data_IF_243501880705
#
_entry.id   IF_243501880705
#
_cell.length_a   1.000
_cell.length_b   1.000
_cell.length_c   1.000
_cell.angle_alpha   90.00
_cell.angle_beta   90.00
_cell.angle_gamma   90.00
#
_symmetry.space_group_name_H-M   'P 1'
#
loop_
_entity.id
_entity.type
_entity.pdbx_description
1 polymer ?
#
# COMPACT_ATOMS: atom_id res chain seq x y z
N UNK A 1 3.34 24.88 38.93
CA UNK A 1 2.95 23.37 38.46
C UNK A 1 2.63 23.05 36.96
N UNK A 2 2.93 21.44 36.93
CA UNK A 2 3.21 20.93 35.61
C UNK A 2 2.17 20.59 34.90
N UNK A 3 1.78 20.93 33.65
CA UNK A 3 0.39 20.59 32.75
C UNK A 3 0.46 19.44 32.60
N UNK A 4 -0.38 18.53 32.77
CA UNK A 4 -0.77 17.51 32.33
C UNK A 4 -1.57 17.61 31.09
N UNK A 5 -1.75 17.20 29.89
CA UNK A 5 -1.87 16.82 28.45
C UNK A 5 -3.03 15.40 28.34
N UNK A 6 -3.98 16.19 27.97
CA UNK A 6 -4.83 15.08 27.87
C UNK A 6 -4.65 13.64 27.62
N UNK A 7 -4.17 13.31 26.92
CA UNK A 7 -3.43 12.26 26.00
C UNK A 7 -2.69 11.43 26.91
N UNK A 8 -2.06 12.01 27.69
CA UNK A 8 -1.21 11.29 28.80
C UNK A 8 -2.82 9.87 29.44
N UNK A 9 -3.50 10.30 30.03
CA UNK A 9 -4.95 9.89 30.49
C UNK A 9 -5.07 8.95 29.44
N UNK A 10 -5.43 9.15 28.38
CA UNK A 10 -5.81 8.22 27.19
C UNK A 10 -5.33 7.07 26.88
N UNK A 11 -3.46 7.47 26.60
CA UNK A 11 -3.02 6.10 26.30
C UNK A 11 -2.57 5.46 27.80
N UNK A 12 -2.55 6.08 28.96
CA UNK A 12 -2.52 5.40 29.93
C UNK A 12 -3.57 4.31 30.10
N UNK A 13 -4.43 4.79 30.09
CA UNK A 13 -5.91 4.36 29.64
C UNK A 13 -5.65 2.73 28.82
N UNK A 14 -5.06 2.97 27.65
CA UNK A 14 -4.87 2.16 26.27
C UNK A 14 -3.75 1.29 27.29
N UNK A 15 -2.97 1.28 27.62
CA UNK A 15 -1.48 0.45 27.98
C UNK A 15 -2.13 -0.08 29.74
N UNK A 16 -3.15 0.39 30.42
CA UNK A 16 -3.27 -0.04 31.86
C UNK A 16 -4.07 -1.30 31.10
N UNK A 17 -5.23 -0.88 30.10
CA UNK A 17 -5.68 -2.33 29.64
C UNK A 17 -4.96 -3.53 28.76
N UNK A 18 -4.26 -2.83 28.24
CA UNK A 18 -3.29 -4.03 27.80
C UNK A 18 -2.92 -4.94 28.50
N UNK A 19 -1.96 -4.50 29.95
CA UNK A 19 -1.62 -5.15 30.88
C UNK A 19 -2.33 -5.34 32.04
N UNK A 20 -3.50 -5.39 31.71
CA UNK A 20 -4.64 -5.82 32.59
C UNK A 20 -5.20 -7.47 31.89
N UNK A 21 -5.37 -7.25 30.35
CA UNK A 21 -5.22 -7.99 29.29
C UNK A 21 -4.65 -9.36 29.51
N UNK A 22 -3.34 -8.56 29.33
CA UNK A 22 -2.27 -9.78 28.76
C UNK A 22 -1.27 -9.41 30.27
N UNK A 23 -0.98 -10.47 31.21
CA UNK A 23 -0.07 -10.39 32.28
C UNK A 23 1.07 -10.96 32.19
N UNK A 24 1.63 -11.18 30.97
CA UNK A 24 2.44 -11.77 30.40
C UNK A 24 3.57 -10.81 29.73
N UNK A 25 2.49 -10.03 29.48
CA UNK A 25 3.51 -8.40 28.78
C UNK A 25 4.15 -7.69 29.75
N UNK A 26 5.50 -7.62 29.04
CA UNK A 26 6.21 -6.14 29.55
C UNK A 26 6.31 -5.17 28.57
N UNK A 27 5.71 -3.57 28.78
CA UNK A 27 6.06 -3.21 27.95
C UNK A 27 7.34 -2.34 27.96
N UNK A 28 8.13 -1.89 26.83
CA UNK A 28 9.37 -1.29 27.20
C UNK A 28 9.24 0.24 26.57
N UNK A 29 9.41 1.11 26.31
CA UNK A 29 9.12 2.30 25.83
C UNK A 29 10.36 2.83 24.76
N UNK A 30 10.06 2.46 23.51
CA UNK A 30 10.72 2.65 22.23
C UNK A 30 11.90 4.01 21.98
N UNK A 31 10.73 5.18 22.37
CA UNK A 31 11.41 6.46 22.41
C UNK A 31 10.82 6.91 23.22
N UNK A 32 11.87 8.60 23.35
CA UNK A 32 11.29 9.50 24.60
C UNK A 32 11.47 10.35 23.43
N UNK A 33 9.88 10.82 22.43
CA UNK A 33 9.68 11.32 21.88
C UNK A 33 8.41 11.94 22.24
N UNK A 34 8.11 13.60 22.35
CA UNK A 34 7.18 14.33 22.65
C UNK A 34 5.88 13.80 22.99
N UNK A 35 5.31 12.90 21.93
CA UNK A 35 3.88 12.63 21.94
C UNK A 35 3.32 10.98 22.58
N UNK A 36 4.52 10.44 23.14
CA UNK A 36 4.33 8.82 23.45
C UNK A 36 3.29 7.78 22.97
N UNK A 37 3.54 7.94 22.00
CA UNK A 37 2.33 7.62 21.42
C UNK A 37 2.57 5.73 20.95
N UNK A 38 4.00 5.84 20.90
CA UNK A 38 4.36 4.25 20.55
C UNK A 38 5.47 3.18 21.51
N UNK A 39 5.25 2.60 21.98
CA UNK A 39 5.72 1.23 22.74
C UNK A 39 6.39 -0.18 21.96
N UNK A 40 7.54 -0.66 22.57
CA UNK A 40 7.61 -2.35 22.26
C UNK A 40 6.93 -2.87 23.52
N UNK A 41 6.41 -4.28 22.67
CA UNK A 41 5.82 -4.97 24.24
C UNK A 41 6.89 -6.22 23.60
N UNK A 42 7.58 -6.53 24.93
CA UNK A 42 8.42 -7.89 25.08
C UNK A 42 6.94 -8.70 25.99
N UNK A 43 6.85 -9.85 25.33
CA UNK A 43 5.74 -11.37 25.93
C UNK A 43 6.99 -12.00 26.29
N UNK A 44 6.51 -12.59 27.85
CA UNK A 44 7.56 -13.18 29.00
C UNK A 44 7.82 -14.75 27.81
N UNK A 45 6.69 -15.11 27.57
CA UNK A 45 6.91 -16.59 26.65
C UNK A 45 7.21 -16.77 25.34
N UNK A 46 7.48 -15.05 24.50
CA UNK A 46 8.35 -15.01 23.23
C UNK A 46 9.31 -14.40 23.11
N UNK A 47 10.55 -13.89 23.09
CA UNK A 47 11.47 -13.23 22.86
C UNK A 47 11.15 -12.32 21.37
N UNK A 48 9.81 -12.50 20.76
CA UNK A 48 9.44 -11.49 20.07
C UNK A 48 9.17 -10.22 20.68
N UNK A 49 9.46 -9.27 19.78
CA UNK A 49 9.37 -7.73 20.27
C UNK A 49 7.92 -7.24 19.33
N UNK A 50 7.07 -6.51 19.80
CA UNK A 50 5.98 -6.45 19.02
C UNK A 50 5.36 -4.40 19.40
N UNK A 51 5.70 -3.76 18.23
CA UNK A 51 5.14 -2.40 18.04
C UNK A 51 3.90 -1.98 18.57
N UNK A 52 3.38 -1.19 19.05
CA UNK A 52 1.89 -0.72 19.68
C UNK A 52 2.11 0.56 19.58
N UNK A 53 1.08 1.20 18.74
CA UNK A 53 0.58 2.50 18.76
C UNK A 53 -0.56 3.12 19.39
N UNK A 54 -0.61 4.08 19.20
CA UNK A 54 -2.21 4.87 19.96
C UNK A 54 -2.53 5.72 19.41
N UNK A 55 -3.93 5.75 19.46
CA UNK A 55 -4.71 6.87 18.94
C UNK A 55 -5.99 7.10 19.60
N UNK A 56 -6.24 8.29 19.67
CA UNK A 56 -7.94 8.33 20.21
C UNK A 56 -8.33 9.31 19.21
N UNK A 57 -9.74 9.11 19.05
CA UNK A 57 -10.85 9.91 18.68
C UNK A 57 -12.33 9.98 19.47
N UNK A 58 -12.88 11.02 19.83
CA UNK A 58 -13.37 11.56 19.98
C UNK A 58 -15.35 11.37 18.85
N UNK A 59 -16.32 10.60 19.52
CA UNK A 59 -17.72 10.43 19.03
C UNK A 59 -17.88 12.02 18.61
N UNK A 60 -18.68 12.25 17.38
CA UNK A 60 -19.35 13.33 16.79
C UNK A 60 -20.70 12.88 17.33
N UNK A 61 -20.79 13.73 18.15
CA UNK A 61 -22.14 13.86 18.75
C UNK A 61 -23.35 13.16 18.84
N UNK A 62 -24.35 12.40 19.55
CA UNK A 62 -25.03 12.26 19.87
C UNK A 62 -26.54 12.25 18.90
N UNK A 63 -26.44 11.94 17.68
CA UNK A 63 -27.34 12.36 16.94
C UNK A 63 -28.70 11.20 16.91
N UNK A 64 -29.43 10.95 17.87
CA UNK A 64 -30.76 10.05 18.29
C UNK A 64 -30.61 8.92 17.49
N UNK A 65 -29.69 8.40 17.21
CA UNK A 65 -29.17 6.88 16.59
C UNK A 65 -28.52 6.32 17.63
N UNK A 66 -29.10 5.01 17.46
CA UNK A 66 -28.06 4.25 18.80
C UNK A 66 -26.54 3.53 17.82
N UNK A 67 -26.42 4.47 17.17
CA UNK A 67 -24.97 3.92 16.29
C UNK A 67 -23.78 4.52 16.18
N UNK A 68 -22.87 4.90 17.16
CA UNK A 68 -21.94 5.62 17.07
C UNK A 68 -20.34 5.88 16.32
N UNK A 69 -20.19 6.54 15.95
CA UNK A 69 -18.51 6.26 14.75
C UNK A 69 -17.77 7.36 15.42
N UNK A 70 -16.29 7.27 15.40
CA UNK A 70 -15.31 7.79 14.85
C UNK A 70 -14.64 7.73 13.69
N UNK A 71 -13.56 9.31 14.04
CA UNK A 71 -13.06 9.46 13.00
C UNK A 71 -11.91 9.72 13.22
N UNK A 72 -10.75 8.60 12.87
CA UNK A 72 -9.30 8.92 13.42
C UNK A 72 -8.25 9.32 12.17
N UNK A 73 -8.18 10.91 12.32
CA UNK A 73 -6.72 11.18 11.53
C UNK A 73 -5.88 10.81 11.69
N UNK A 74 -5.06 10.54 10.73
CA UNK A 74 -3.53 10.28 10.36
C UNK A 74 -3.02 11.63 9.28
N UNK A 75 -1.84 11.96 10.71
CA UNK A 75 -1.02 12.58 9.70
C UNK A 75 -0.05 12.27 9.00
N UNK A 76 0.66 12.86 7.99
CA UNK A 76 1.67 11.68 7.04
C UNK A 76 2.95 11.66 8.22
N UNK A 77 3.29 12.40 9.22
CA UNK A 77 4.18 11.94 10.00
C UNK A 77 3.72 10.71 10.59
N UNK A 78 2.11 10.24 11.07
CA UNK A 78 1.92 9.01 11.87
C UNK A 78 2.04 8.05 10.94
N UNK A 79 1.80 7.91 9.67
CA UNK A 79 1.83 7.38 8.37
C UNK A 79 3.44 6.86 8.32
N UNK A 80 4.21 7.82 7.90
CA UNK A 80 5.20 7.46 7.62
C UNK A 80 6.19 6.67 9.03
N UNK A 81 6.02 7.23 10.04
CA UNK A 81 5.95 6.28 11.21
C UNK A 81 5.88 5.02 11.38
N UNK A 82 4.57 4.24 11.40
CA UNK A 82 4.19 3.08 11.02
C UNK A 82 4.79 2.43 10.02
N UNK A 83 5.00 2.94 9.13
CA UNK A 83 5.76 2.60 7.94
C UNK A 83 7.19 2.04 8.16
N UNK A 84 8.15 2.64 8.62
CA UNK A 84 9.20 2.33 9.63
C UNK A 84 9.02 0.94 10.13
N UNK A 85 8.10 1.28 11.60
CA UNK A 85 8.27 0.46 12.05
C UNK A 85 8.08 -0.97 11.23
N UNK A 86 6.62 -0.96 10.86
CA UNK A 86 6.76 -2.66 9.93
C UNK A 86 7.90 -2.82 8.72
N UNK A 87 8.29 -2.03 8.33
CA UNK A 87 9.55 -2.45 7.07
C UNK A 87 10.69 -2.75 8.29
N UNK A 88 10.92 -2.50 9.53
CA UNK A 88 12.06 -2.87 10.15
C UNK A 88 11.67 -4.12 10.89
N UNK A 89 10.68 -5.25 10.13
CA UNK A 89 10.31 -6.11 10.15
C UNK A 89 9.38 -6.55 11.59
N UNK A 90 9.22 -5.98 12.30
CA UNK A 90 8.71 -5.92 13.27
C UNK A 90 7.14 -6.00 13.37
N UNK A 91 6.15 -6.79 14.69
CA UNK A 91 4.76 -6.85 14.05
C UNK A 91 4.11 -5.21 14.62
N UNK A 92 3.43 -4.43 13.78
CA UNK A 92 2.47 -3.30 14.31
C UNK A 92 1.76 -3.87 14.69
N UNK A 93 1.03 -3.20 15.95
CA UNK A 93 -0.31 -2.93 16.11
C UNK A 93 -0.56 -1.69 16.65
N UNK A 94 -2.08 -1.21 15.97
CA UNK A 94 -2.55 -0.01 16.02
C UNK A 94 -4.19 0.13 16.99
N UNK A 95 -4.12 0.29 18.56
CA UNK A 95 -4.84 0.88 19.39
C UNK A 95 -5.39 2.21 19.06
N UNK A 96 -6.56 1.84 19.05
CA UNK A 96 -7.69 3.00 18.24
C UNK A 96 -8.63 3.40 19.77
N UNK A 97 -8.27 4.00 20.41
CA UNK A 97 -9.69 4.58 21.99
C UNK A 97 -10.63 5.60 21.29
N UNK A 98 -11.80 4.91 21.33
CA UNK A 98 -13.20 5.51 20.46
C UNK A 98 -14.10 5.67 22.03
N UNK A 99 -13.59 7.48 22.42
CA UNK A 99 -13.97 7.83 23.28
C UNK A 99 -15.40 7.87 23.44
N UNK A 100 -15.80 8.15 24.39
CA UNK A 100 -17.70 8.22 24.51
C UNK A 100 -17.73 9.33 25.50
N UNK A 101 -18.71 10.16 25.95
CA UNK A 101 -18.81 10.99 26.93
C UNK A 101 -19.16 10.78 28.14
N UNK A 102 -19.05 9.57 28.61
CA UNK A 102 -19.18 8.58 29.71
C UNK A 102 -17.69 7.87 29.24
N UNK A 103 -16.70 8.33 30.33
CA UNK A 103 -15.03 7.52 29.82
C UNK A 103 -15.07 6.27 30.18
N UNK A 104 -15.98 5.58 30.72
CA UNK A 104 -15.72 4.48 31.34
C UNK A 104 -16.62 3.44 30.14
N UNK A 105 -17.47 4.00 29.36
CA UNK A 105 -18.30 3.16 27.98
C UNK A 105 -16.99 3.27 27.06
N UNK A 106 -16.02 3.89 27.09
CA UNK A 106 -14.99 4.20 25.59
C UNK A 106 -14.67 3.26 25.48
N UNK A 107 -14.22 2.14 24.22
CA UNK A 107 -13.59 0.83 23.69
C UNK A 107 -12.66 1.24 22.79
N UNK A 108 -12.47 -0.01 22.72
CA UNK A 108 -10.38 0.28 21.88
C UNK A 108 -10.74 -0.99 20.93
N UNK A 109 -10.29 0.02 19.56
CA UNK A 109 -10.28 -1.13 18.69
C UNK A 109 -8.70 -1.59 18.08
N UNK A 110 -8.22 -2.89 17.99
CA UNK A 110 -7.07 -2.84 17.84
C UNK A 110 -6.80 -3.80 16.15
N UNK A 111 -6.27 -2.70 15.30
CA UNK A 111 -6.06 -3.48 14.20
C UNK A 111 -4.22 -4.18 13.82
N UNK A 112 -4.18 -4.72 13.48
CA UNK A 112 -3.05 -4.98 12.23
C UNK A 112 -2.39 -3.47 11.50
N UNK A 113 -1.43 -3.82 11.17
CA UNK A 113 -0.69 -3.14 10.32
C UNK A 113 -1.32 -3.13 9.06
N UNK A 114 -1.53 -4.41 8.54
CA UNK A 114 -1.45 -4.84 7.39
C UNK A 114 -3.41 -4.52 6.90
N UNK A 115 -3.70 -4.54 7.98
CA UNK A 115 -5.53 -4.13 8.10
C UNK A 115 -5.23 -2.67 7.62
N UNK A 116 -4.82 -2.21 8.49
CA UNK A 116 -4.73 -0.91 8.40
C UNK A 116 -4.27 -0.04 7.09
N UNK A 117 -3.15 -0.90 6.50
CA UNK A 117 -3.31 -0.38 4.79
C UNK A 117 -4.14 -0.97 3.91
N UNK A 118 -5.11 -1.75 4.14
CA UNK A 118 -6.56 -1.92 3.56
C UNK A 118 -7.29 -1.08 3.55
N UNK A 119 -7.69 -0.48 4.67
CA UNK A 119 -8.26 1.00 5.22
C UNK A 119 -8.07 2.18 5.10
N UNK A 120 -7.17 2.41 4.93
CA UNK A 120 -6.43 3.74 5.34
C UNK A 120 -6.89 4.42 4.09
N UNK A 121 -7.79 5.99 3.91
CA UNK A 121 -7.76 6.61 3.09
C UNK A 121 -7.03 7.55 3.10
N UNK A 122 -6.54 8.92 2.57
CA UNK A 122 -5.60 9.79 2.31
C UNK A 122 -5.61 10.23 3.67
N UNK A 123 -6.60 10.69 4.25
CA UNK A 123 -6.17 11.06 5.74
C UNK A 123 -6.98 10.66 7.13
N UNK A 124 -7.79 9.42 6.76
CA UNK A 124 -8.38 9.29 7.80
C UNK A 124 -9.29 7.72 7.85
N UNK A 125 -9.28 7.45 8.93
CA UNK A 125 -10.26 6.06 9.19
C UNK A 125 -11.51 6.50 10.20
N UNK A 126 -12.50 5.79 9.71
CA UNK A 126 -14.16 5.90 10.47
C UNK A 126 -14.14 4.55 10.74
N UNK A 127 -14.50 4.37 11.99
CA UNK A 127 -14.73 3.12 12.72
C UNK A 127 -16.15 3.50 13.21
N UNK A 128 -16.91 2.50 13.20
CA UNK A 128 -18.79 2.51 13.34
C UNK A 128 -19.22 1.24 14.27
N UNK A 129 -20.47 1.42 14.99
CA UNK A 129 -20.30 0.34 16.19
C UNK A 129 -21.85 0.56 16.15
N UNK A 130 -22.58 -0.76 15.97
CA UNK A 130 -23.97 -0.45 16.30
C UNK A 130 -24.21 -0.92 17.92
N UNK A 131 -25.26 -1.06 18.67
CA UNK A 131 -25.68 -1.52 20.02
C UNK A 131 -25.33 -2.79 19.95
N UNK A 132 -24.97 -3.68 20.40
CA UNK A 132 -25.13 -5.20 21.10
C UNK A 132 -24.65 -6.19 20.22
N UNK A 133 -23.78 -5.69 18.65
CA UNK A 133 -22.94 -5.72 18.15
C UNK A 133 -21.13 -6.37 18.40
N UNK A 134 -20.72 -7.89 18.35
CA UNK A 134 -19.60 -8.29 19.11
C UNK A 134 -18.33 -7.41 17.91
N UNK A 135 -18.94 -6.99 16.86
CA UNK A 135 -17.86 -6.41 15.56
C UNK A 135 -17.94 -4.54 15.27
N UNK A 136 -16.83 -4.35 15.58
CA UNK A 136 -16.76 -2.78 14.85
C UNK A 136 -16.49 -2.87 13.15
N UNK A 137 -17.19 -1.82 12.56
CA UNK A 137 -17.01 -1.46 11.20
C UNK A 137 -16.04 -0.53 10.74
N UNK A 138 -15.56 -1.24 9.78
CA UNK A 138 -14.29 -0.14 9.19
C UNK A 138 -14.65 0.50 7.96
N UNK A 139 -14.75 1.22 7.82
CA UNK A 139 -15.06 1.75 6.18
C UNK A 139 -14.50 2.29 5.99
N UNK A 140 -14.10 1.56 4.39
CA UNK A 140 -13.49 1.78 3.25
C UNK A 140 -13.50 3.39 2.87
N UNK A 141 -12.75 4.67 2.09
CA UNK A 141 -12.88 5.40 2.06
C UNK A 141 -13.76 5.69 0.27
N UNK A 142 -14.09 3.96 -0.58
CA UNK A 142 -14.09 3.87 -1.47
C UNK A 142 -15.66 3.93 -1.35
N UNK A 143 -16.21 2.98 -0.22
CA UNK A 143 -17.64 3.27 0.28
C UNK A 143 -18.38 3.80 1.79
N UNK A 144 -19.53 4.13 2.26
CA UNK A 144 -19.59 4.29 3.59
C UNK A 144 -20.49 3.43 3.90
N UNK A 145 -20.94 2.56 3.05
CA UNK A 145 -22.37 1.66 2.92
C UNK A 145 -21.54 0.39 4.22
N UNK A 146 -22.51 0.15 4.91
CA UNK A 146 -22.08 -1.08 6.15
C UNK A 146 -22.01 -2.33 5.32
N UNK A 147 -22.13 -3.05 3.94
CA UNK A 147 -22.12 -4.04 3.98
C UNK A 147 -20.86 -4.30 2.98
N UNK A 148 -20.03 -3.23 2.78
CA UNK A 148 -18.74 -3.06 2.61
C UNK A 148 -17.44 -2.94 3.31
N UNK A 149 -18.32 -2.53 4.62
CA UNK A 149 -17.40 -2.57 5.74
C UNK A 149 -16.85 -3.80 5.78
N UNK A 150 -15.58 -3.54 6.58
CA UNK A 150 -14.57 -4.48 6.80
C UNK A 150 -15.23 -4.49 8.79
N UNK A 151 -15.31 -5.76 8.90
CA UNK A 151 -15.63 -6.25 10.22
C UNK A 151 -14.43 -6.66 11.25
N UNK A 152 -14.22 -5.89 12.40
CA UNK A 152 -13.50 -6.13 13.60
C UNK A 152 -14.23 -6.64 14.85
N UNK A 153 -13.38 -8.11 15.31
CA UNK A 153 -14.00 -8.19 16.49
C UNK A 153 -13.68 -7.38 17.88
N UNK A 154 -14.87 -6.82 18.48
CA UNK A 154 -14.21 -6.06 19.67
C UNK A 154 -13.66 -6.68 20.33
N UNK A 155 -13.40 -7.67 20.98
CA UNK A 155 -12.98 -7.97 22.23
C UNK A 155 -11.49 -8.44 21.80
N UNK A 156 -10.77 -7.91 20.43
CA UNK A 156 -9.51 -8.25 20.03
C UNK A 156 -8.54 -7.58 21.14
N UNK A 157 -8.83 -6.93 21.85
CA UNK A 157 -8.20 -6.38 23.43
C UNK A 157 -7.64 -7.55 23.95
N UNK A 158 -8.51 -7.84 24.41
CA UNK A 158 -8.21 -10.09 25.09
C UNK A 158 -7.34 -10.49 24.64
N UNK A 159 -6.61 -10.62 23.21
CA UNK A 159 -6.26 -11.69 22.34
C UNK A 159 -4.75 -11.41 23.07
N UNK A 160 -4.20 -12.43 22.89
CA UNK A 160 -2.39 -12.31 22.95
C UNK A 160 -2.24 -11.94 21.56
N UNK A 161 -0.64 -11.29 21.83
CA UNK A 161 -0.50 -10.80 20.65
C UNK A 161 -0.12 -12.29 19.74
N UNK A 162 0.58 -13.33 19.84
CA UNK A 162 0.37 -14.52 18.64
C UNK A 162 -0.86 -14.50 18.61
N UNK A 163 -2.40 -14.47 19.24
CA UNK A 163 -3.75 -13.91 18.50
C UNK A 163 -4.12 -13.51 17.55
N UNK A 164 -3.77 -12.35 17.98
CA UNK A 164 -3.44 -10.80 17.04
C UNK A 164 -2.86 -11.39 15.45
N UNK A 165 -1.69 -11.86 16.00
CA UNK A 165 -1.41 -12.28 14.23
C UNK A 165 -2.18 -13.11 13.47
N UNK A 166 -2.55 -14.20 13.76
CA UNK A 166 -3.03 -14.88 13.08
C UNK A 166 -5.18 -14.74 13.32
N UNK A 167 -5.05 -13.23 13.83
CA UNK A 167 -6.70 -13.34 13.26
C UNK A 167 -6.73 -12.59 11.59
N UNK A 168 -7.94 -12.90 10.92
CA UNK A 168 -8.11 -12.40 9.72
C UNK A 168 -9.43 -11.50 9.82
N UNK A 169 -9.78 -10.74 9.04
CA UNK A 169 -11.22 -9.91 8.96
C UNK A 169 -12.32 -11.29 8.72
N UNK A 170 -13.25 -10.55 9.55
CA UNK A 170 -14.73 -11.70 8.97
C UNK A 170 -15.38 -10.72 7.60
N UNK A 171 -15.51 -11.42 6.86
CA UNK A 171 -16.21 -10.78 5.65
C UNK A 171 -17.56 -10.91 6.06
N UNK A 172 -18.33 -9.64 5.58
CA UNK A 172 -19.72 -9.33 5.55
C UNK A 172 -20.89 -10.32 5.40
N UNK A 173 -20.34 -11.26 4.43
CA UNK A 173 -21.28 -12.34 3.92
C UNK A 173 -20.49 -13.88 4.53
N UNK A 174 -21.14 -14.01 5.77
CA UNK A 174 -21.45 -15.15 5.70
C UNK A 174 -21.55 -15.46 7.52
N UNK A 175 -21.83 -15.05 8.20
CA UNK A 175 -22.79 -15.08 9.89
C UNK A 175 -23.43 -16.27 9.85
N UNK A 176 -22.40 -17.47 9.92
CA UNK A 176 -23.34 -18.87 10.55
C UNK A 176 -22.16 -19.94 10.11
N UNK A 177 -21.40 -20.32 11.19
CA UNK A 177 -20.14 -21.75 10.97
C UNK A 177 -18.76 -21.13 10.64
N UNK A 178 -18.34 -20.93 12.27
CA UNK A 178 -16.94 -20.69 12.71
C UNK A 178 -16.84 -21.16 14.25
N UNK A 179 -17.42 -22.20 14.65
CA UNK A 179 -17.09 -22.96 15.90
C UNK A 179 -16.56 -24.33 15.72
N UNK A 180 -16.10 -24.73 14.19
CA UNK A 180 -15.46 -26.16 14.42
C UNK A 180 -14.09 -25.31 14.05
N UNK A 181 -12.74 -25.62 15.06
CA UNK A 181 -12.02 -25.35 14.82
C UNK A 181 -11.52 -26.25 14.78
N UNK A 182 -10.85 -26.59 13.17
CA UNK A 182 -10.12 -27.80 12.40
C UNK A 182 -8.48 -27.43 13.25
N UNK A 183 -7.99 -28.36 14.02
CA UNK A 183 -6.64 -28.07 14.25
C UNK A 183 -5.24 -28.15 13.22
N UNK A 184 -5.50 -27.02 12.53
CA UNK A 184 -4.11 -26.91 11.48
C UNK A 184 -3.06 -26.53 12.85
N UNK A 185 -2.36 -27.47 12.92
CA UNK A 185 -0.96 -27.82 13.73
C UNK A 185 -0.41 -26.52 12.92
N UNK A 186 -0.14 -25.37 13.44
CA UNK A 186 0.60 -24.39 13.33
C UNK A 186 2.37 -24.85 13.99
N UNK A 187 2.66 -25.52 13.47
CA UNK A 187 4.16 -25.99 13.71
C UNK A 187 4.95 -24.68 13.96
N UNK A 188 5.06 -24.07 15.09
CA UNK A 188 6.10 -23.59 15.94
C UNK A 188 7.08 -22.77 14.51
N UNK A 189 6.71 -21.58 13.94
CA UNK A 189 7.83 -20.58 12.89
C UNK A 189 8.45 -19.82 13.81
N UNK A 190 9.44 -19.84 14.37
CA UNK A 190 10.19 -18.66 14.96
C UNK A 190 10.42 -17.80 14.44
N UNK A 191 9.76 -16.62 14.79
CA UNK A 191 10.31 -15.22 14.30
C UNK A 191 11.65 -14.98 14.16
N UNK A 192 12.72 -15.32 13.86
CA UNK A 192 13.92 -14.97 13.12
C UNK A 192 14.37 -16.05 12.17
N UNK A 193 15.18 -14.97 11.33
CA UNK A 193 15.99 -15.36 9.79
C UNK A 193 15.67 -16.61 9.77
N UNK A 194 15.53 -16.64 8.23
CA UNK A 194 15.85 -18.20 7.12
C UNK A 194 15.26 -19.31 7.23
N UNK A 195 14.11 -19.30 8.22
CA UNK A 195 13.22 -20.68 7.75
C UNK A 195 11.95 -20.68 7.17
N UNK A 196 11.82 -19.78 6.35
CA UNK A 196 10.80 -19.54 5.60
C UNK A 196 11.44 -19.49 3.98
N UNK A 197 11.52 -20.65 3.17
CA UNK A 197 11.49 -20.84 1.66
C UNK A 197 11.97 -22.46 1.49
N UNK A 198 10.82 -23.39 1.53
CA UNK A 198 11.11 -24.58 1.11
C UNK A 198 10.63 -24.46 -0.74
N UNK A 199 11.04 -23.04 -0.95
CA UNK A 199 10.86 -23.08 -2.65
C UNK A 199 12.55 -23.17 -3.47
N UNK A 200 11.94 -24.25 -4.52
CA UNK A 200 13.17 -24.80 -5.14
C UNK A 200 13.90 -23.60 -5.52
N UNK A 201 15.28 -22.88 -5.26
CA UNK A 201 16.06 -22.16 -5.71
C UNK A 201 16.61 -22.21 -7.11
N UNK A 202 16.57 -21.25 -7.89
CA UNK A 202 17.31 -21.38 -9.08
C UNK A 202 18.69 -20.57 -9.35
N UNK A 203 19.50 -21.34 -9.94
CA UNK A 203 20.56 -20.02 -10.13
C UNK A 203 20.68 -19.59 -11.39
N UNK A 204 21.26 -18.34 -11.72
CA UNK A 204 21.17 -17.57 -12.67
C UNK A 204 21.79 -18.44 -14.20
N UNK A 205 20.09 -17.76 -14.82
CA UNK A 205 19.50 -18.60 -16.06
C UNK A 205 19.10 -17.64 -17.21
N UNK A 206 19.47 -17.17 -18.56
CA UNK A 206 18.37 -17.24 -19.34
C UNK A 206 17.92 -17.95 -19.72
N UNK A 207 17.72 -19.11 -19.37
CA UNK A 207 16.94 -20.18 -19.59
C UNK A 207 16.35 -20.64 -18.65
N UNK A 208 14.72 -20.69 -18.67
CA UNK A 208 13.96 -21.41 -18.12
C UNK A 208 14.06 -22.85 -17.72
N UNK A 209 14.00 -22.88 -16.12
CA UNK A 209 14.91 -23.76 -15.74
C UNK A 209 13.13 -25.00 -15.44
N UNK A 210 11.70 -24.61 -15.54
CA UNK A 210 10.75 -25.25 -15.26
C UNK A 210 10.51 -25.95 -17.39
N UNK A 211 10.85 -25.18 -18.24
CA UNK A 211 10.61 -25.52 -19.93
C UNK A 211 11.69 -25.72 -20.94
N UNK A 212 12.60 -24.56 -20.50
CA UNK A 212 13.98 -25.09 -21.32
C UNK A 212 13.69 -23.61 -22.19
N UNK A 213 13.16 -22.56 -21.82
CA UNK A 213 12.95 -21.41 -23.23
C UNK A 213 13.43 -20.09 -23.09
N UNK A 214 13.80 -19.05 -23.20
CA UNK A 214 14.38 -17.72 -22.94
C UNK A 214 13.52 -16.97 -22.27
N UNK A 215 14.33 -16.63 -20.89
CA UNK A 215 13.80 -15.54 -19.99
C UNK A 215 13.91 -13.89 -20.47
N UNK A 216 12.92 -13.54 -20.17
CA UNK A 216 13.15 -12.09 -20.18
C UNK A 216 13.18 -11.25 -18.75
N UNK A 217 14.27 -10.39 -18.88
CA UNK A 217 14.26 -9.62 -17.99
C UNK A 217 13.06 -8.51 -18.13
N UNK A 218 11.85 -8.77 -16.89
CA UNK A 218 10.99 -7.11 -17.22
C UNK A 218 11.27 -6.33 -15.81
N UNK A 219 11.20 -5.39 -15.76
CA UNK A 219 10.09 -4.59 -14.58
C UNK A 219 9.29 -4.43 -14.31
N UNK A 220 8.94 -4.97 -13.04
CA UNK A 220 7.40 -5.05 -12.30
C UNK A 220 7.28 -4.34 -11.59
N UNK A 221 5.94 -3.39 -11.00
CA UNK A 221 5.48 -2.92 -10.00
C UNK A 221 4.62 -3.71 -9.39
N UNK A 222 4.38 -4.49 -7.90
CA UNK A 222 3.86 -5.14 -7.60
C UNK A 222 2.15 -4.24 -7.04
N UNK A 223 2.87 -2.90 -6.83
CA UNK A 223 1.37 -1.96 -7.02
C UNK A 223 2.55 -0.22 -7.34
N UNK A 224 1.79 0.87 -7.20
CA UNK A 224 2.71 1.89 -7.75
C UNK A 224 3.70 2.48 -6.82
N UNK A 225 4.32 2.04 -6.02
CA UNK A 225 5.12 2.15 -4.96
C UNK A 225 6.84 1.68 -4.85
N UNK A 226 6.25 0.56 -5.55
CA UNK A 226 7.93 -0.69 -5.34
C UNK A 226 8.09 -1.24 -6.96
N UNK A 227 9.25 -0.89 -7.33
CA UNK A 227 9.62 -1.72 -9.17
C UNK A 227 10.63 -2.20 -8.24
N UNK A 228 10.42 -3.90 -8.29
CA UNK A 228 11.27 -4.81 -8.68
C UNK A 228 12.16 -4.87 -10.20
N UNK A 229 12.87 -5.69 -10.30
CA UNK A 229 13.23 -6.19 -11.48
C UNK A 229 12.92 -8.26 -11.60
N UNK A 230 12.41 -8.09 -12.62
CA UNK A 230 11.96 -9.97 -12.71
C UNK A 230 12.05 -10.67 -13.67
N UNK A 231 12.28 -11.98 -13.58
CA UNK A 231 12.59 -12.78 -14.81
C UNK A 231 11.56 -13.75 -15.16
N UNK A 232 10.90 -13.26 -16.64
CA UNK A 232 9.47 -13.90 -16.95
C UNK A 232 9.80 -14.81 -17.83
N UNK A 233 9.57 -16.15 -17.83
CA UNK A 233 9.56 -16.92 -19.11
C UNK A 233 8.28 -16.60 -20.12
N UNK A 234 8.59 -16.72 -21.23
CA UNK A 234 7.36 -16.08 -22.25
C UNK A 234 6.02 -17.70 -22.62
N UNK A 235 7.11 -18.89 -22.58
CA UNK A 235 6.42 -20.00 -22.54
C UNK A 235 5.30 -20.22 -21.74
N UNK A 236 6.11 -21.00 -20.45
CA UNK A 236 5.38 -21.22 -18.99
C UNK A 236 4.65 -20.49 -18.47
N UNK A 237 5.24 -18.95 -18.82
CA UNK A 237 4.42 -17.86 -17.30
C UNK A 237 5.26 -17.74 -16.19
N UNK A 238 6.24 -18.30 -15.95
CA UNK A 238 6.90 -18.84 -14.69
C UNK A 238 7.63 -17.38 -14.93
N UNK A 239 7.60 -16.63 -13.39
CA UNK A 239 8.29 -15.50 -13.25
C UNK A 239 9.38 -15.98 -11.88
N UNK A 240 10.31 -14.97 -11.98
CA UNK A 240 11.28 -15.43 -11.15
C UNK A 240 12.12 -14.31 -10.55
N UNK A 241 11.62 -14.21 -9.25
CA UNK A 241 12.01 -13.14 -8.36
C UNK A 241 13.72 -13.29 -7.71
N UNK A 242 14.26 -12.19 -7.33
CA UNK A 242 15.51 -12.42 -6.02
C UNK A 242 14.68 -12.87 -4.83
N UNK A 243 15.57 -13.59 -4.14
CA UNK A 243 15.18 -13.98 -2.68
C UNK A 243 14.44 -12.64 -1.65
N UNK A 244 15.21 -11.45 -1.99
CA UNK A 244 14.97 -10.86 -1.34
C UNK A 244 13.66 -9.82 -1.73
N UNK A 245 13.73 -9.97 -2.95
CA UNK A 245 12.19 -9.30 -3.32
C UNK A 245 11.18 -10.17 -3.24
N UNK A 246 11.05 -11.26 -3.31
CA UNK A 246 9.98 -12.55 -2.90
C UNK A 246 9.66 -12.10 -1.34
N UNK A 247 10.66 -12.51 -0.52
CA UNK A 247 10.55 -12.45 0.39
C UNK A 247 9.43 -10.91 1.32
N UNK A 248 9.78 -9.86 0.61
CA UNK A 248 9.63 -8.42 0.57
C UNK A 248 7.70 -8.70 -0.69
N UNK A 249 7.66 -9.11 -1.33
CA UNK A 249 6.24 -8.84 -1.82
C UNK A 249 5.40 -10.36 -0.94
N UNK A 250 6.19 -11.44 -0.85
CA UNK A 250 5.36 -12.71 0.37
C UNK A 250 4.59 -11.88 1.59
N UNK A 251 5.60 -11.29 2.07
CA UNK A 251 5.57 -10.42 3.37
C UNK A 251 3.87 -9.55 3.30
N UNK A 252 4.27 -8.60 1.95
CA UNK A 252 2.64 -7.82 1.65
C UNK A 252 1.62 -8.43 1.90
N UNK A 253 1.59 -9.91 0.91
CA UNK A 253 0.45 -10.57 1.23
C UNK A 253 0.92 -11.66 2.79
N UNK A 254 0.31 -10.87 3.31
CA UNK A 254 0.81 -11.76 5.07
C UNK A 254 1.74 -13.02 5.41
N UNK A 255 2.84 -12.69 4.15
CA UNK A 255 3.51 -13.90 4.52
C UNK A 255 2.67 -15.54 3.55
N UNK A 256 1.95 -15.18 2.78
CA UNK A 256 1.51 -16.33 1.88
C UNK A 256 2.47 -16.55 1.25
N UNK A 257 2.77 -17.90 0.67
CA UNK A 257 3.79 -17.87 -0.60
C UNK A 257 3.23 -17.43 -1.49
N UNK A 258 3.62 -17.01 -2.25
CA UNK A 258 3.25 -16.10 -3.87
C UNK A 258 2.89 -17.62 -5.00
N UNK A 259 2.00 -17.13 -6.01
CA UNK A 259 1.21 -17.85 -6.73
C UNK A 259 2.37 -18.88 -7.38
N UNK A 260 1.87 -19.99 -7.28
CA UNK A 260 2.54 -21.05 -7.59
C UNK A 260 3.81 -20.80 -8.99
N UNK A 261 3.57 -20.12 -10.16
CA UNK A 261 4.14 -19.98 -11.18
C UNK A 261 5.33 -18.36 -10.43
N UNK A 262 5.50 -18.44 -9.27
CA UNK A 262 6.64 -17.43 -8.69
C UNK A 262 7.48 -18.12 -8.57
N UNK A 263 8.46 -18.20 -8.53
CA UNK A 263 9.79 -18.96 -8.40
C UNK A 263 11.36 -17.98 -7.69
N UNK A 264 12.27 -18.58 -7.13
CA UNK A 264 13.13 -18.13 -6.43
C UNK A 264 14.45 -18.16 -7.43
N UNK A 265 14.91 -17.14 -8.06
CA UNK A 265 16.37 -17.31 -8.85
C UNK A 265 17.82 -16.47 -8.25
N UNK A 266 18.45 -16.73 -8.28
CA UNK A 266 19.73 -16.26 -7.75
C UNK A 266 20.66 -15.63 -8.72
N UNK A 267 20.72 -14.56 -9.08
CA UNK A 267 21.14 -13.35 -10.22
C UNK A 267 21.91 -12.65 -9.52
N UNK A 268 22.93 -12.53 -10.42
CA UNK A 268 23.96 -11.32 -9.63
C UNK A 268 23.40 -9.88 -10.23
N UNK A 269 23.04 -8.79 -9.73
CA UNK A 269 23.04 -7.67 -10.44
C UNK A 269 23.86 -6.75 -10.70
N UNK A 270 24.43 -7.13 -11.79
CA UNK A 270 25.42 -6.17 -12.58
C UNK A 270 25.22 -4.38 -12.43
N UNK A 271 25.29 -3.85 -11.52
CA UNK A 271 25.47 -2.39 -11.82
C UNK A 271 23.81 -2.07 -11.18
N UNK A 272 23.13 -1.97 -10.22
CA UNK A 272 22.80 -1.18 -10.09
C UNK A 272 22.47 -0.98 -8.58
N UNK A 273 23.30 0.14 -8.21
CA UNK A 273 23.29 0.46 -6.87
C UNK A 273 22.42 1.34 -6.37
N UNK A 274 21.41 1.15 -5.16
CA UNK A 274 20.45 1.03 -4.57
C UNK A 274 19.80 2.78 -4.39
N UNK A 275 19.15 3.03 -5.41
CA UNK A 275 18.71 4.59 -5.08
C UNK A 275 17.12 4.73 -4.65
N UNK A 276 17.96 4.69 -3.09
CA UNK A 276 17.07 5.45 -1.88
C UNK A 276 17.42 6.91 -1.78
N UNK A 277 15.78 7.30 -3.30
CA UNK A 277 16.71 8.83 -3.31
C UNK A 277 15.09 9.96 -2.41
N UNK A 278 15.42 10.15 -0.99
CA UNK A 278 15.67 11.43 -1.11
C UNK A 278 15.99 13.04 -1.78
N UNK A 279 14.95 13.62 -2.10
CA UNK A 279 15.69 14.74 -3.13
C UNK A 279 15.79 15.71 -2.02
N UNK A 280 16.42 16.71 -1.31
CA UNK A 280 16.61 18.17 -1.20
C UNK A 280 17.10 18.75 -2.51
N UNK A 281 15.75 19.65 -2.24
CA UNK A 281 16.45 21.28 -3.12
C UNK A 281 17.58 21.63 -2.81
N UNK A 282 18.63 21.91 -3.94
CA UNK A 282 19.06 22.79 -4.83
C UNK A 282 20.39 22.69 -5.14
N UNK A 283 20.66 23.28 -6.55
CA UNK A 283 21.59 24.45 -7.10
C UNK A 283 23.15 23.57 -7.25
N UNK A 284 23.31 22.98 -8.53
CA UNK A 284 24.82 23.94 -9.08
C UNK A 284 24.83 23.63 -10.23
N UNK A 285 25.17 25.13 -10.99
CA UNK A 285 25.28 25.22 -12.01
C UNK A 285 26.61 24.46 -12.49
N UNK A 286 27.01 24.25 -13.90
CA UNK A 286 28.33 24.05 -14.72
C UNK A 286 28.89 22.74 -14.44
N UNK A 287 28.55 21.54 -15.55
CA UNK A 287 30.01 21.06 -16.22
C UNK A 287 29.23 20.26 -17.46
N UNK A 288 29.23 21.20 -18.52
CA UNK A 288 29.07 20.08 -19.93
C UNK A 288 29.87 18.44 -19.84
N UNK A 289 29.59 17.66 -20.77
CA UNK A 289 28.57 17.71 -21.91
C UNK A 289 29.02 16.43 -22.31
N UNK A 290 27.48 15.09 -22.66
CA UNK A 290 27.56 14.42 -23.98
C UNK A 290 25.90 14.40 -24.37
N UNK A 291 25.57 14.63 -25.41
CA UNK A 291 24.12 14.59 -26.16
C UNK A 291 23.93 13.44 -26.25
N UNK A 292 22.58 12.97 -25.04
CA UNK A 292 21.08 12.67 -25.99
C UNK A 292 19.71 13.07 -25.25
N UNK A 293 19.52 14.27 -25.82
CA UNK A 293 18.41 14.74 -25.21
C UNK A 293 17.37 14.59 -26.10
N UNK A 294 15.94 14.82 -25.34
CA UNK A 294 14.82 14.60 -26.37
C UNK A 294 13.88 14.02 -26.79
N UNK A 295 13.85 13.05 -25.82
CA UNK A 295 11.84 12.27 -25.92
C UNK A 295 10.84 13.05 -25.09
N UNK A 296 11.20 14.64 -25.31
CA UNK A 296 9.61 15.49 -25.02
C UNK A 296 8.54 14.35 -24.93
N UNK A 297 7.65 14.59 -23.64
CA UNK A 297 6.49 13.87 -23.81
C UNK A 297 5.41 14.68 -24.85
N UNK A 298 5.71 14.40 -26.03
CA UNK A 298 5.02 14.50 -27.41
C UNK A 298 3.36 14.01 -27.10
N UNK A 299 2.55 15.03 -27.45
CA UNK A 299 1.32 14.65 -28.00
C UNK A 299 0.48 14.11 -29.45
N UNK A 300 0.44 13.38 -29.66
CA UNK A 300 -0.29 13.45 -31.45
C UNK A 300 -1.27 13.57 -31.93
N UNK A 301 -2.20 14.35 -32.83
CA UNK A 301 -3.36 14.08 -33.10
C UNK A 301 -3.64 13.30 -34.23
N UNK A 302 -5.13 12.64 -33.79
CA UNK A 302 -5.69 12.14 -34.72
C UNK A 302 -6.81 12.71 -35.41
N UNK A 303 -6.99 12.46 -37.60
CA UNK A 303 -7.95 13.12 -38.00
C UNK A 303 -9.17 12.59 -38.06
N UNK A 304 -9.41 11.10 -37.11
CA UNK A 304 -10.76 10.54 -37.02
C UNK A 304 -10.78 9.80 -35.68
N UNK A 305 -11.84 10.04 -35.61
CA UNK A 305 -12.44 9.04 -34.43
C UNK A 305 -12.40 7.75 -34.21
N UNK A 306 -10.63 7.00 -34.56
CA UNK A 306 -10.76 5.84 -34.10
C UNK A 306 -9.75 5.27 -33.72
N UNK A 307 -9.45 4.34 -32.39
CA UNK A 307 -8.77 3.81 -31.86
C UNK A 307 -7.48 2.77 -32.27
N UNK A 308 -7.21 3.33 -33.53
CA UNK A 308 -6.27 2.57 -34.60
C UNK A 308 -4.87 2.97 -34.70
N UNK A 309 -3.85 3.07 -34.29
CA UNK A 309 -2.77 3.81 -34.38
C UNK A 309 -2.21 3.66 -35.90
N UNK A 310 -1.76 5.26 -36.39
CA UNK A 310 -2.00 5.27 -37.90
C UNK A 310 -0.58 4.66 -38.31
N UNK A 311 0.53 4.53 -37.86
CA UNK A 311 1.44 3.96 -38.06
C UNK A 311 1.47 2.53 -38.10
N UNK A 312 1.05 1.64 -37.14
CA UNK A 312 1.26 0.39 -36.92
C UNK A 312 -0.33 -0.54 -37.54
N UNK A 313 -1.65 0.17 -37.87
CA UNK A 313 -2.73 -0.26 -37.96
C UNK A 313 -3.28 -1.27 -36.63
N UNK A 314 -2.88 -0.74 -35.58
CA UNK A 314 -3.59 -2.10 -34.32
C UNK A 314 -4.01 -0.69 -33.39
N UNK A 315 -4.98 -1.62 -32.89
CA UNK A 315 -5.37 -1.09 -31.70
C UNK A 315 -5.23 -0.19 -30.80
N UNK A 316 -5.04 0.99 -30.05
CA UNK A 316 -4.50 1.90 -29.21
C UNK A 316 -5.19 1.04 -27.75
N UNK A 317 -4.27 1.12 -26.71
CA UNK A 317 -4.76 1.39 -25.41
C UNK A 317 -5.25 2.86 -24.85
N UNK A 318 -6.26 2.52 -24.28
CA UNK A 318 -6.82 3.80 -23.37
C UNK A 318 -6.03 4.05 -22.07
N UNK A 319 -4.93 5.30 -22.15
CA UNK A 319 -4.29 5.54 -21.14
C UNK A 319 -4.61 7.06 -20.11
N UNK A 320 -4.33 7.10 -19.09
CA UNK A 320 -4.53 8.42 -18.23
C UNK A 320 -2.88 8.94 -18.01
N UNK A 321 -2.87 10.93 -18.78
CA UNK A 321 -1.86 11.12 -17.98
C UNK A 321 -2.59 12.07 -17.03
N UNK A 322 -1.52 12.15 -16.52
CA UNK A 322 -1.51 13.79 -15.62
C UNK A 322 -1.27 14.80 -16.14
N UNK A 323 -1.74 15.89 -16.22
CA UNK A 323 -1.73 17.09 -16.68
C UNK A 323 -0.82 18.32 -15.58
N UNK A 324 -0.72 17.84 -14.29
CA UNK A 324 -0.82 18.59 -13.03
C UNK A 324 -2.05 19.17 -12.33
N UNK A 325 -1.54 19.31 -10.94
CA UNK A 325 -2.72 19.82 -10.20
C UNK A 325 -4.00 19.63 -10.10
N UNK A 326 -4.01 18.13 -10.07
CA UNK A 326 -4.99 17.06 -10.27
C UNK A 326 -5.62 16.93 -11.41
N UNK A 327 -4.94 17.98 -12.23
CA UNK A 327 -6.15 17.32 -13.40
C UNK A 327 -5.15 16.10 -14.80
N UNK A 328 -6.19 15.55 -14.70
CA UNK A 328 -6.28 14.01 -15.71
C UNK A 328 -6.97 13.76 -16.71
N UNK A 329 -6.44 13.69 -17.79
CA UNK A 329 -6.86 13.39 -19.01
C UNK A 329 -6.55 11.46 -20.20
N UNK A 330 -7.45 11.32 -21.10
CA UNK A 330 -7.46 10.24 -21.07
C UNK A 330 -6.76 10.37 -22.51
N UNK A 331 -6.24 9.36 -23.08
CA UNK A 331 -5.02 9.44 -24.59
C UNK A 331 -5.22 7.85 -24.88
N UNK A 332 -4.62 8.06 -26.23
CA UNK A 332 -4.93 6.76 -26.90
C UNK A 332 -3.31 6.56 -26.39
N UNK A 333 -2.61 5.75 -26.37
CA UNK A 333 -1.48 4.90 -26.48
C UNK A 333 -1.20 3.57 -27.53
N UNK A 334 -0.27 4.16 -28.40
CA UNK A 334 0.04 2.56 -29.15
C UNK A 334 1.46 1.71 -28.46
N UNK A 335 1.38 0.84 -28.26
CA UNK A 335 2.17 -0.36 -27.33
C UNK A 335 3.76 -0.59 -28.77
N UNK A 336 3.45 -0.23 -29.90
CA UNK A 336 4.07 -0.67 -30.84
C UNK A 336 5.64 0.78 -30.90
N UNK A 337 4.74 2.41 -31.10
CA UNK A 337 6.00 3.28 -31.71
C UNK A 337 6.29 4.01 -30.08
N UNK A 338 5.43 3.39 -28.93
CA UNK A 338 5.60 4.34 -27.36
C UNK A 338 4.61 6.07 -27.96
N UNK A 339 3.94 6.02 -28.43
CA UNK A 339 3.57 7.28 -28.90
C UNK A 339 2.05 7.49 -28.18
N UNK A 340 1.91 8.97 -28.20
CA UNK A 340 0.37 8.96 -27.33
C UNK A 340 -0.49 9.98 -28.16
N UNK A 341 -1.18 9.50 -28.50
CA UNK A 341 -2.62 10.38 -29.16
C UNK A 341 -3.77 10.79 -28.96
N UNK A 342 -4.24 12.11 -29.46
CA UNK A 342 -5.63 12.59 -29.12
C UNK A 342 -6.24 13.16 -30.01
N UNK A 343 -7.65 12.86 -29.92
CA UNK A 343 -9.22 13.00 -31.23
C UNK A 343 -8.15 14.45 -31.24
N UNK A 344 -8.55 14.57 -32.71
CA UNK A 344 -8.87 16.46 -32.98
C UNK A 344 -9.54 17.21 -32.17
N UNK A 345 -10.97 16.51 -32.30
CA UNK A 345 -12.09 17.65 -31.65
C UNK A 345 -11.44 17.95 -30.02
N UNK A 346 -10.42 16.78 -29.46
CA UNK A 346 -9.93 17.21 -27.98
C UNK A 346 -8.71 17.99 -27.84
N UNK A 347 -7.94 18.32 -29.20
CA UNK A 347 -7.02 19.28 -29.15
C UNK A 347 -7.00 20.42 -29.02
N UNK A 348 -7.91 21.65 -28.81
CA UNK A 348 -8.13 22.71 -28.11
C UNK A 348 -8.02 22.46 -27.09
N UNK A 349 -9.03 21.87 -26.46
CA UNK A 349 -9.16 22.16 -24.71
C UNK A 349 -7.78 21.43 -24.34
N UNK A 350 -7.53 20.19 -24.37
CA UNK A 350 -6.26 19.76 -23.99
C UNK A 350 -4.57 21.24 -24.18
N UNK A 351 -5.14 21.58 -25.37
CA UNK A 351 -4.21 23.00 -25.18
C UNK A 351 -4.28 24.18 -24.63
N UNK A 352 -5.82 24.38 -24.47
CA UNK A 352 -6.31 25.36 -23.27
C UNK A 352 -5.88 25.04 -22.13
N UNK A 353 -5.76 23.50 -21.87
CA UNK A 353 -5.00 23.01 -20.15
C UNK A 353 -3.95 23.46 -20.45
N UNK A 354 -2.78 22.78 -21.39
CA UNK A 354 -1.32 22.93 -21.49
C UNK A 354 -0.84 24.18 -21.33
N UNK A 355 -1.80 25.36 -21.96
CA UNK A 355 -1.16 26.83 -21.97
C UNK A 355 -1.65 27.41 -20.34
N UNK A 356 -2.70 27.10 -19.74
CA UNK A 356 -3.16 27.44 -18.61
C UNK A 356 -1.98 27.46 -17.91
N UNK A 357 -1.52 28.74 -16.95
CA UNK A 357 -0.30 29.22 -15.47
C UNK A 357 -0.61 28.05 -14.44
N UNK A 358 -1.71 26.84 -14.79
CA UNK A 358 -1.95 25.95 -13.34
C UNK A 358 -1.42 24.85 -13.67
N UNK A 359 -0.69 24.20 -15.21
CA UNK A 359 -0.64 23.34 -15.48
C UNK A 359 1.14 23.65 -15.79
N UNK A 360 2.18 22.48 -15.07
CA UNK A 360 4.01 22.57 -15.91
C UNK A 360 3.35 21.65 -16.65
N UNK A 361 3.78 22.58 -17.92
CA UNK A 361 3.96 21.48 -18.97
C UNK A 361 4.68 21.33 -18.96
N UNK A 362 4.82 19.39 -18.91
CA UNK A 362 5.12 18.74 -19.13
C UNK A 362 5.16 18.09 -20.82
N UNK A 363 4.19 18.07 -21.50
CA UNK A 363 3.85 17.83 -22.77
C UNK A 363 3.93 18.91 -23.62
N UNK A 364 3.98 18.74 -24.95
CA UNK A 364 3.96 19.47 -26.79
C UNK A 364 2.78 19.02 -27.31
N UNK A 365 1.77 19.34 -27.54
CA UNK A 365 0.62 18.88 -28.58
C UNK A 365 1.52 19.16 -30.24
N UNK A 366 1.45 17.90 -30.92
CA UNK A 366 2.40 17.77 -32.52
C UNK A 366 1.14 17.59 -33.52
N UNK A 367 0.88 18.23 -34.49
CA UNK A 367 0.33 17.66 -35.52
C UNK A 367 1.00 17.01 -36.62
N UNK A 368 0.58 15.84 -36.85
CA UNK A 368 1.56 14.76 -37.88
C UNK A 368 1.02 15.36 -39.31
N UNK A 369 1.26 16.20 -39.15
CA UNK A 369 1.33 17.20 -41.25
C UNK A 369 2.28 16.01 -41.75
N UNK A 370 1.43 14.61 -41.70
CA UNK A 370 2.12 14.23 -43.20
C UNK A 370 0.60 13.38 -43.48
N UNK A 371 -0.58 14.12 -43.93
CA UNK A 371 -1.63 14.38 -45.02
C UNK A 371 -1.49 15.63 -46.07
N UNK A 372 -0.69 16.13 -46.19
CA UNK A 372 0.36 17.04 -46.99
C UNK A 372 1.75 16.85 -47.93
N UNK A 373 1.53 15.49 -48.67
CA UNK A 373 2.87 15.48 -50.18
C UNK A 373 1.86 14.30 -50.81
N UNK A 374 0.75 14.29 -51.12
CA UNK A 374 0.15 13.69 -52.75
C UNK A 374 -0.13 15.10 -53.30
N UNK A 375 0.82 16.00 -53.93
CA UNK A 375 0.69 17.00 -54.84
C UNK A 375 1.42 16.48 -56.25
N UNK A 376 0.41 15.90 -57.27
CA UNK A 376 0.97 15.72 -58.55
C UNK A 376 2.12 15.91 -59.06
#
# INVERSE_FOLDING_TARGET
MGKLKQWYFYYGAILTAILEKNPDVSPKLIVNEESKQVYNIETKESDAEYIIYFKYASCKKDTYSAYNSWVFNFTDDDKNRLRRYYNDGKPVFIYLLCLKTNLQNSEIVVLKYDEYIQIKNKSAITIGVQPNKKTFYLFSGASKARDDAFLVKRNRITYSFQKLLSDTFCNGSNIKKDEKTTKVQYKNIKYGSEKVIQEQQYEDSNICPVCGEGILTVSRSADRIYNFLAKKCNKCGTIYLQKEDYIKISRQYGGIPLKDNVKIMNWKQEGYEGYSVNIPRKSLHDQKAVDVTEKANLIYVLPHNNNICPVHHKKMEIRTIDLGKHIKDTVYYCNACNKLYVEQCRESELNGFLKSKRALSKYKIVCDDKSAKRKN
#
